data_IF_084789162391
#
_entry.id   IF_084789162391
#
_cell.length_a   1.000
_cell.length_b   1.000
_cell.length_c   1.000
_cell.angle_alpha   90.00
_cell.angle_beta   90.00
_cell.angle_gamma   90.00
#
_symmetry.space_group_name_H-M   'P 1'
#
loop_
_entity.id
_entity.type
_entity.pdbx_description
1 polymer ?
#
# COMPACT_ATOMS: atom_id res chain seq x y z
N UNK A 1 -34.56 30.63 5.04
CA UNK A 1 -34.18 29.13 4.43
C UNK A 1 -32.74 29.26 3.48
N UNK A 2 -31.71 29.39 4.06
CA UNK A 2 -30.13 29.25 3.61
C UNK A 2 -30.34 27.39 3.56
N UNK A 3 -30.63 27.24 2.18
CA UNK A 3 -30.28 25.47 1.43
C UNK A 3 -29.16 26.10 0.92
N UNK A 4 -27.87 25.41 1.42
CA UNK A 4 -26.82 25.38 1.12
C UNK A 4 -26.34 23.98 0.00
N UNK A 5 -26.67 24.45 -1.17
CA UNK A 5 -25.97 23.13 -2.10
C UNK A 5 -24.80 22.98 -1.80
N UNK A 6 -24.66 21.64 -1.83
CA UNK A 6 -23.20 20.80 -1.65
C UNK A 6 -23.01 19.83 -2.80
N UNK A 7 -21.94 20.83 -3.80
CA UNK A 7 -21.39 19.88 -4.66
C UNK A 7 -20.76 18.59 -4.25
N UNK A 8 -21.62 17.38 -4.14
CA UNK A 8 -20.43 15.78 -3.67
C UNK A 8 -19.97 15.63 -4.45
N UNK A 9 -19.98 15.63 -5.93
CA UNK A 9 -18.81 15.68 -7.07
C UNK A 9 -17.59 16.40 -6.83
N UNK A 10 -17.60 17.71 -6.61
CA UNK A 10 -16.68 18.16 -6.60
C UNK A 10 -15.83 18.52 -5.56
N UNK A 11 -16.65 18.21 -4.53
CA UNK A 11 -15.98 18.16 -3.21
C UNK A 11 -15.18 17.20 -2.84
N UNK A 12 -15.77 15.98 -3.77
CA UNK A 12 -14.78 14.62 -3.06
C UNK A 12 -13.40 14.73 -4.34
N UNK A 13 -13.85 15.57 -5.63
CA UNK A 13 -12.43 15.53 -6.29
C UNK A 13 -11.57 16.73 -5.98
N UNK A 14 -11.88 17.49 -5.30
CA UNK A 14 -10.88 18.09 -4.21
C UNK A 14 -10.05 17.53 -3.24
N UNK A 15 -11.13 16.44 -2.44
CA UNK A 15 -10.53 15.82 -1.11
C UNK A 15 -9.76 14.96 -1.90
N UNK A 16 -9.91 14.24 -3.19
CA UNK A 16 -8.51 13.07 -4.00
C UNK A 16 -7.90 14.12 -4.72
N UNK A 17 -7.87 15.22 -4.88
CA UNK A 17 -6.79 16.22 -5.53
C UNK A 17 -5.86 16.67 -4.46
N UNK A 18 -6.74 16.58 -3.31
CA UNK A 18 -5.60 16.98 -2.11
C UNK A 18 -5.30 15.92 -1.24
N UNK A 19 -5.08 14.55 -1.84
CA UNK A 19 -4.83 13.48 -1.95
C UNK A 19 -2.93 13.36 -1.77
N UNK A 20 -3.08 12.95 -0.92
CA UNK A 20 -1.20 12.84 -0.64
C UNK A 20 -0.47 12.08 -1.99
N UNK A 21 0.59 13.02 -2.56
CA UNK A 21 1.58 12.64 -3.59
C UNK A 21 2.61 11.74 -3.03
N UNK A 22 2.51 10.21 -4.18
CA UNK A 22 3.34 9.39 -3.58
C UNK A 22 4.51 9.78 -2.90
N UNK A 23 5.27 9.36 -1.80
CA UNK A 23 6.39 9.16 -1.32
C UNK A 23 7.19 8.70 -2.13
N UNK A 24 8.68 9.70 -2.97
CA UNK A 24 9.38 9.00 -3.18
C UNK A 24 10.25 7.60 -3.09
N UNK A 25 10.83 7.85 -1.67
CA UNK A 25 11.19 6.48 -0.96
C UNK A 25 10.56 5.18 -1.01
N UNK A 26 9.46 5.34 -0.70
CA UNK A 26 8.17 4.35 -0.75
C UNK A 26 8.09 3.70 -2.61
N UNK A 27 7.90 4.60 -3.06
CA UNK A 27 8.17 4.02 -4.80
C UNK A 27 9.38 3.38 -4.93
N UNK A 28 10.61 3.86 -4.88
CA UNK A 28 11.55 3.40 -5.00
C UNK A 28 12.17 2.46 -4.21
N UNK A 29 11.57 1.29 -2.93
CA UNK A 29 11.59 0.71 -2.52
C UNK A 29 10.56 -0.68 -3.38
N UNK A 30 9.60 -0.40 -3.23
CA UNK A 30 8.34 -1.24 -4.25
C UNK A 30 9.28 -1.70 -5.44
N UNK A 31 10.34 -0.46 -6.00
CA UNK A 31 10.88 -1.13 -7.55
C UNK A 31 12.17 -2.35 -7.10
N UNK A 32 12.44 -1.56 -5.60
CA UNK A 32 13.87 -2.30 -5.12
C UNK A 32 13.41 -3.86 -4.98
N UNK A 33 12.14 -4.52 -4.05
CA UNK A 33 11.74 -5.10 -4.07
C UNK A 33 11.12 -6.46 -4.96
N UNK A 34 10.59 -5.58 -5.76
CA UNK A 34 10.53 -6.50 -7.14
C UNK A 34 11.68 -7.41 -7.76
N UNK A 35 12.50 -6.43 -8.20
CA UNK A 35 13.81 -6.69 -8.37
C UNK A 35 14.44 -7.83 -7.81
N UNK A 36 14.38 -7.77 -6.34
CA UNK A 36 14.98 -8.74 -5.44
C UNK A 36 14.17 -10.17 -5.44
N UNK A 37 12.85 -10.12 -6.01
CA UNK A 37 11.84 -11.36 -6.25
C UNK A 37 11.09 -11.45 -5.34
N UNK A 38 10.83 -10.22 -4.27
CA UNK A 38 9.49 -10.10 -3.62
C UNK A 38 8.34 -9.60 -4.40
N UNK A 39 6.86 -9.92 -4.00
CA UNK A 39 5.96 -9.73 -4.37
C UNK A 39 5.20 -8.49 -3.35
N UNK A 40 4.39 -7.81 -4.45
CA UNK A 40 4.25 -6.51 -3.85
C UNK A 40 2.64 -6.23 -4.11
N UNK A 41 1.62 -5.85 -2.91
CA UNK A 41 0.36 -5.83 -3.50
C UNK A 41 0.00 -4.80 -2.45
N UNK A 42 -1.43 -4.06 -2.92
CA UNK A 42 -2.15 -3.02 -2.45
C UNK A 42 -3.32 -3.17 -2.30
N UNK A 43 -3.70 -2.78 -0.82
CA UNK A 43 -4.69 -2.99 -0.39
C UNK A 43 -5.39 -1.30 -0.38
N UNK A 44 -6.38 -1.20 -0.78
CA UNK A 44 -7.03 0.55 -0.94
C UNK A 44 -8.39 0.60 -0.95
N UNK A 45 -8.15 1.77 0.51
CA UNK A 45 -10.10 2.02 0.92
C UNK A 45 -10.09 3.13 -0.42
N UNK A 46 -10.54 3.03 -1.96
CA UNK A 46 -11.12 3.28 -2.99
C UNK A 46 -12.13 4.18 -2.80
N UNK A 47 -12.76 5.22 -3.18
CA UNK A 47 -14.09 5.63 -3.88
C UNK A 47 -13.78 5.78 -5.13
N UNK A 48 -15.09 5.15 -5.69
CA UNK A 48 -15.40 4.86 -7.35
C UNK A 48 -15.74 6.65 -8.14
N UNK A 49 -15.03 7.04 -8.93
CA UNK A 49 -15.09 8.53 -9.45
C UNK A 49 -15.25 8.20 -10.75
N UNK A 50 -16.01 8.22 -11.52
CA UNK A 50 -16.43 7.84 -12.71
C UNK A 50 -16.00 8.83 -13.99
N UNK A 51 -15.52 10.17 -13.28
CA UNK A 51 -15.25 11.41 -14.03
C UNK A 51 -14.14 12.14 -13.99
N UNK A 52 -13.63 11.71 -12.87
CA UNK A 52 -12.41 12.80 -12.31
C UNK A 52 -11.16 11.68 -13.20
N UNK A 53 -10.37 11.10 -14.05
CA UNK A 53 -9.48 10.29 -14.39
C UNK A 53 -8.70 10.81 -15.39
N UNK A 54 -8.70 12.11 -15.76
CA UNK A 54 -7.95 11.99 -16.98
C UNK A 54 -6.43 12.77 -16.51
N UNK A 55 -6.90 14.25 -15.20
CA UNK A 55 -5.89 14.53 -14.98
C UNK A 55 -4.79 13.96 -14.04
N UNK A 56 -5.21 13.38 -13.15
CA UNK A 56 -4.07 12.44 -12.37
C UNK A 56 -3.90 11.26 -12.29
N UNK A 57 -4.00 10.86 -13.79
CA UNK A 57 -3.96 9.19 -13.92
C UNK A 57 -2.31 9.50 -14.62
N UNK A 58 -1.81 9.94 -15.00
CA UNK A 58 -0.18 9.72 -15.55
C UNK A 58 0.48 9.70 -14.21
N UNK A 59 0.34 10.00 -13.12
CA UNK A 59 1.20 9.57 -11.88
C UNK A 59 0.99 8.56 -11.08
N UNK A 60 -0.76 8.37 -10.67
CA UNK A 60 -0.68 7.02 -10.34
C UNK A 60 -1.23 5.64 -10.96
N UNK A 61 -1.42 5.69 -12.15
CA UNK A 61 -1.33 4.64 -13.26
C UNK A 61 0.27 4.26 -13.05
N UNK A 62 1.33 4.84 -13.13
CA UNK A 62 2.80 4.33 -12.83
C UNK A 62 2.63 3.64 -12.27
N UNK A 63 2.63 4.38 -11.04
CA UNK A 63 2.46 3.28 -9.67
C UNK A 63 1.50 2.15 -9.34
N UNK A 64 0.36 1.78 -9.84
CA UNK A 64 0.11 1.15 -9.45
C UNK A 64 0.11 0.20 -10.45
N UNK A 65 1.02 0.27 -11.47
CA UNK A 65 1.65 -0.61 -12.44
C UNK A 65 2.57 -1.02 -11.23
N UNK A 66 2.98 -0.94 -10.37
CA UNK A 66 4.25 -1.73 -9.69
C UNK A 66 3.80 -2.63 -8.91
N UNK A 67 2.32 -2.65 -8.73
CA UNK A 67 1.55 -3.75 -7.69
C UNK A 67 1.37 -4.98 -8.60
N UNK A 68 1.93 -6.22 -8.22
CA UNK A 68 1.56 -7.64 -8.90
C UNK A 68 0.08 -7.77 -8.27
N UNK A 69 -0.67 -7.26 -7.32
CA UNK A 69 -1.81 -7.41 -6.92
C UNK A 69 -2.38 -6.01 -6.34
N UNK A 70 -3.74 -5.64 -6.61
CA UNK A 70 -4.46 -4.73 -6.21
C UNK A 70 -5.55 -5.35 -5.75
N UNK A 71 -6.05 -4.90 -4.31
CA UNK A 71 -7.20 -4.71 -4.12
C UNK A 71 -7.95 -3.73 -3.20
N UNK A 72 -9.04 -3.31 -4.37
CA UNK A 72 -9.82 -2.56 -3.85
C UNK A 72 -11.59 -2.38 -3.09
N UNK A 73 -11.44 -1.83 -2.48
CA UNK A 73 -12.55 -1.85 -1.30
C UNK A 73 -14.03 -1.71 -2.32
N UNK A 74 -14.09 -1.14 -3.22
CA UNK A 74 -15.43 -0.76 -3.99
C UNK A 74 -15.47 -2.40 -4.95
N UNK A 75 -14.88 -2.97 -5.32
CA UNK A 75 -14.72 -4.03 -5.58
C UNK A 75 -14.85 -5.21 -5.00
N UNK A 76 -14.44 -5.32 -3.52
CA UNK A 76 -14.78 -6.15 -2.60
C UNK A 76 -16.20 -6.37 -1.38
N UNK A 77 -16.63 -5.13 -1.67
CA UNK A 77 -18.02 -4.51 -0.83
C UNK A 77 -17.40 -4.45 0.27
N UNK A 78 -16.57 -4.39 1.26
CA UNK A 78 -16.01 -4.30 2.21
C UNK A 78 -14.73 -3.54 2.10
N UNK A 79 -14.37 -2.61 3.21
CA UNK A 79 -13.21 -1.71 3.82
C UNK A 79 -12.21 -1.77 4.57
N UNK A 80 -11.36 -1.59 4.71
CA UNK A 80 -10.58 -1.48 5.65
C UNK A 80 -11.42 -0.42 6.87
N UNK A 81 -10.92 -1.08 7.96
CA UNK A 81 -10.32 -2.14 9.14
C UNK A 81 -11.35 -3.15 9.43
N UNK A 82 -12.48 -3.84 8.31
CA UNK A 82 -13.07 -4.65 8.36
C UNK A 82 -12.57 -6.12 8.34
N UNK A 83 -12.76 -7.18 8.97
CA UNK A 83 -12.24 -8.27 8.62
C UNK A 83 -12.44 -8.73 7.16
N UNK A 84 -13.46 -9.16 6.59
CA UNK A 84 -13.41 -9.09 5.09
C UNK A 84 -12.43 -8.73 4.57
N UNK A 85 -12.57 -8.02 4.44
CA UNK A 85 -11.46 -7.04 3.82
C UNK A 85 -9.54 -8.07 3.61
N UNK A 86 -9.34 -8.22 4.80
CA UNK A 86 -8.16 -9.24 4.92
C UNK A 86 -8.33 -10.50 4.51
N UNK A 87 -9.39 -11.05 4.89
CA UNK A 87 -9.75 -12.47 4.09
C UNK A 87 -9.80 -12.57 2.44
N UNK A 88 -10.35 -10.99 2.31
CA UNK A 88 -10.27 -10.90 0.42
C UNK A 88 -8.62 -10.39 0.63
N UNK A 89 -8.28 -10.18 0.44
CA UNK A 89 -6.92 -10.18 0.63
C UNK A 89 -5.65 -11.04 0.40
N UNK A 90 -6.05 -11.72 1.50
CA UNK A 90 -5.27 -13.41 1.73
C UNK A 90 -5.76 -14.08 0.21
N UNK A 91 -7.11 -14.54 0.01
CA UNK A 91 -7.47 -15.00 -1.08
C UNK A 91 -6.99 -14.61 -2.08
N UNK A 92 -6.78 -12.77 -2.76
CA UNK A 92 -5.62 -12.60 -3.66
C UNK A 92 -4.30 -12.54 -3.51
N UNK A 93 -4.06 -12.92 -3.05
CA UNK A 93 -2.50 -13.08 -2.48
C UNK A 93 -2.15 -14.61 -2.76
N UNK A 94 -3.20 -15.75 -2.01
CA UNK A 94 -2.68 -17.41 -2.28
C UNK A 94 -2.81 -17.17 -3.89
N UNK A 95 -4.04 -17.12 -4.69
CA UNK A 95 -4.72 -17.09 -5.70
C UNK A 95 -3.66 -17.01 -7.03
N UNK A 96 -3.22 -15.45 -6.73
CA UNK A 96 -2.45 -14.77 -7.90
C UNK A 96 -0.84 -14.81 -7.80
N UNK A 97 -0.25 -15.16 -6.74
CA UNK A 97 0.98 -15.07 -5.52
C UNK A 97 1.39 -16.12 -5.27
N UNK A 98 0.86 -17.36 -5.08
CA UNK A 98 0.65 -18.14 -4.15
C UNK A 98 1.51 -18.17 -2.80
N UNK A 99 0.90 -17.21 -1.98
CA UNK A 99 1.19 -16.91 -0.71
C UNK A 99 0.00 -17.30 0.14
N UNK A 100 0.14 -18.29 0.59
CA UNK A 100 -0.86 -19.06 1.70
C UNK A 100 -0.97 -18.52 2.77
N UNK A 101 0.08 -18.57 3.48
CA UNK A 101 0.47 -18.30 5.22
C UNK A 101 0.36 -17.11 4.97
N UNK A 102 -0.37 -16.34 6.18
CA UNK A 102 -0.46 -15.11 6.60
C UNK A 102 1.38 -14.43 7.13
N UNK A 103 1.93 -15.46 7.46
CA UNK A 103 2.47 -14.79 8.08
C UNK A 103 3.62 -14.46 7.67
N UNK A 104 4.27 -14.83 6.16
CA UNK A 104 5.08 -14.20 4.99
C UNK A 104 4.55 -12.86 4.85
N UNK A 105 3.65 -12.64 4.81
CA UNK A 105 2.58 -11.26 4.78
C UNK A 105 3.35 -9.95 5.63
N UNK A 106 4.04 -8.98 5.37
CA UNK A 106 4.62 -7.99 5.91
C UNK A 106 3.75 -6.48 5.29
N UNK A 107 2.80 -6.47 6.50
CA UNK A 107 1.36 -5.03 6.13
C UNK A 107 1.44 -3.99 6.65
N UNK A 108 2.34 -2.52 5.62
CA UNK A 108 2.17 -1.27 6.23
C UNK A 108 1.38 -0.64 5.68
N UNK A 109 0.52 0.14 7.40
CA UNK A 109 -0.50 0.80 7.00
C UNK A 109 0.27 2.21 7.97
N UNK A 110 -0.52 3.68 7.60
CA UNK A 110 -0.38 4.41 8.43
C UNK A 110 -1.67 4.97 9.88
N UNK A 111 -2.64 4.21 9.43
CA UNK A 111 -3.81 4.10 10.80
C UNK A 111 -3.53 2.87 10.63
N UNK A 112 -3.50 3.05 11.82
CA UNK A 112 -3.18 1.82 13.09
C UNK A 112 -3.99 0.85 13.58
N UNK A 113 -5.23 1.17 13.53
CA UNK A 113 -6.82 0.59 13.23
C UNK A 113 -6.86 -0.48 12.12
N UNK A 114 -6.07 -0.27 10.73
CA UNK A 114 -5.99 -0.92 9.74
C UNK A 114 -5.02 -1.98 10.06
N UNK A 115 -3.68 -1.83 10.96
CA UNK A 115 -3.21 -2.51 11.58
C UNK A 115 -3.77 -4.33 12.01
N UNK A 116 -4.65 -4.27 13.04
CA UNK A 116 -5.09 -4.76 13.89
C UNK A 116 -5.57 -5.93 13.74
N UNK A 117 -7.09 -5.87 12.43
CA UNK A 117 -7.26 -7.16 11.74
C UNK A 117 -6.14 -8.00 10.95
N UNK A 118 -5.34 -6.69 10.41
CA UNK A 118 -3.89 -7.74 9.68
C UNK A 118 -3.29 -8.76 10.76
N UNK A 119 -3.09 -8.29 11.81
CA UNK A 119 -1.76 -8.84 13.19
C UNK A 119 -2.57 -10.24 13.73
N UNK A 120 -4.16 -9.59 13.62
CA UNK A 120 -5.02 -10.92 14.04
C UNK A 120 -5.32 -11.88 12.67
N UNK A 121 -4.58 -11.59 11.48
CA UNK A 121 -4.57 -12.68 10.75
C UNK A 121 -3.37 -13.34 10.44
N UNK A 122 -2.37 -12.87 11.33
CA UNK A 122 -0.90 -13.54 11.40
C UNK A 122 -0.25 -12.83 10.53
N UNK A 123 -0.53 -11.80 10.00
CA UNK A 123 0.70 -10.74 9.26
C UNK A 123 1.37 -9.86 10.17
N UNK A 124 2.76 -9.88 9.93
CA UNK A 124 3.62 -9.02 10.27
C UNK A 124 2.86 -7.59 9.90
N UNK A 125 3.23 -6.50 10.74
CA UNK A 125 2.82 -5.28 10.77
C UNK A 125 3.73 -4.20 10.79
N UNK A 126 3.70 -3.45 10.14
CA UNK A 126 4.56 -1.79 10.70
C UNK A 126 3.43 -1.00 10.22
N UNK A 127 3.76 0.31 11.39
CA UNK A 127 2.79 1.16 10.95
C UNK A 127 3.68 2.59 10.80
N UNK A 128 3.04 3.50 9.81
CA UNK A 128 3.90 4.29 9.23
C UNK A 128 3.60 5.36 9.64
N UNK A 129 4.52 5.99 10.90
CA UNK A 129 3.89 7.08 11.47
C UNK A 129 4.31 8.28 10.09
N UNK A 130 4.25 9.71 11.04
CA UNK A 130 4.25 10.82 10.17
C UNK A 130 6.13 11.51 11.05
N UNK A 131 6.45 12.58 10.18
CA UNK A 131 7.10 13.33 10.56
C UNK A 131 6.32 14.26 11.21
N UNK A 132 7.63 15.86 11.76
CA UNK A 132 7.16 16.76 12.69
C UNK A 132 6.44 17.59 11.30
N UNK A 133 6.38 17.49 10.10
CA UNK A 133 5.58 18.51 9.07
C UNK A 133 4.45 17.66 8.75
N UNK A 134 4.23 16.76 9.27
CA UNK A 134 2.71 15.66 8.72
C UNK A 134 3.28 14.59 7.85
N UNK A 135 4.29 14.82 7.14
CA UNK A 135 4.21 13.83 6.01
C UNK A 135 4.61 12.24 6.48
N UNK A 136 4.32 11.22 5.50
CA UNK A 136 4.83 9.91 6.14
C UNK A 136 6.16 10.07 6.83
N UNK A 137 6.75 8.98 7.67
CA UNK A 137 7.66 9.01 7.81
C UNK A 137 8.56 7.23 7.23
N UNK A 138 8.75 7.41 5.84
CA UNK A 138 9.22 6.76 5.22
C UNK A 138 10.56 5.98 5.68
N UNK A 139 11.03 6.87 6.51
CA UNK A 139 12.80 6.14 6.57
C UNK A 139 12.57 5.55 8.16
N UNK A 140 11.61 5.50 9.27
CA UNK A 140 11.63 4.52 10.06
C UNK A 140 10.66 3.74 9.64
N UNK A 141 9.86 3.59 8.50
CA UNK A 141 8.88 2.52 8.20
C UNK A 141 10.46 1.71 7.47
N UNK A 142 10.45 2.40 6.25
CA UNK A 142 11.88 1.07 6.05
C UNK A 142 13.00 0.27 6.02
N UNK A 143 13.13 1.23 7.44
CA UNK A 143 14.29 0.43 8.03
C UNK A 143 13.92 -0.26 8.91
N UNK A 144 12.57 -0.55 9.29
CA UNK A 144 11.56 -1.90 10.16
C UNK A 144 11.26 -2.61 8.95
N UNK A 145 10.93 -2.73 7.85
CA UNK A 145 10.68 -3.02 6.56
C UNK A 145 11.72 -4.30 6.12
N UNK A 146 13.42 -3.44 6.04
CA UNK A 146 14.58 -4.32 5.54
C UNK A 146 14.47 -5.14 7.35
N UNK A 147 14.64 -4.37 7.85
CA UNK A 147 14.79 -5.73 9.39
C UNK A 147 14.10 -6.55 9.35
N UNK A 148 12.52 -6.28 8.93
CA UNK A 148 11.67 -7.95 9.10
C UNK A 148 11.84 -8.45 7.91
N UNK A 149 12.97 -8.41 6.98
CA UNK A 149 12.92 -8.62 5.47
C UNK A 149 14.33 -9.46 5.82
N UNK A 150 15.20 -8.95 6.88
CA UNK A 150 16.32 -9.46 7.07
C UNK A 150 17.02 -8.89 6.11
N UNK A 151 17.27 -7.75 5.64
CA UNK A 151 18.06 -7.25 4.35
C UNK A 151 18.97 -5.84 4.89
N UNK A 152 20.04 -5.65 4.60
CA UNK A 152 20.22 -4.03 4.74
C UNK A 152 19.04 -2.76 4.34
N UNK A 153 18.89 -1.92 4.71
CA UNK A 153 17.95 -0.76 4.60
C UNK A 153 18.09 -0.08 3.11
N UNK A 154 19.55 -0.13 3.22
CA UNK A 154 20.30 0.52 1.69
C UNK A 154 19.35 -0.24 0.38
N UNK A 155 19.58 -1.58 0.87
CA UNK A 155 19.28 -2.19 -0.10
C UNK A 155 17.41 -1.92 -1.07
N UNK A 156 16.92 -1.12 0.00
CA UNK A 156 15.11 -1.01 -0.36
C UNK A 156 15.72 0.62 -1.08
N UNK A 157 16.92 1.49 -1.35
CA UNK A 157 17.03 2.92 -1.21
C UNK A 157 17.82 3.08 -2.43
N UNK A 158 18.94 2.31 -2.94
CA UNK A 158 19.74 2.02 -3.96
C UNK A 158 18.96 1.24 -4.79
N UNK A 159 19.56 1.83 -6.41
CA UNK A 159 19.19 0.75 -7.67
C UNK A 159 20.30 0.00 -7.29
N UNK A 160 19.51 -1.65 -6.63
CA UNK A 160 20.88 -2.71 -6.70
C UNK A 160 20.57 -3.27 -8.25
N UNK A 161 21.34 -2.79 -9.29
CA UNK A 161 21.69 -3.90 -10.21
C UNK A 161 22.50 -5.21 -10.00
N UNK A 162 22.41 -5.76 -8.91
CA UNK A 162 23.18 -6.74 -8.53
C UNK A 162 21.95 -8.08 -8.01
N UNK A 163 22.61 -9.45 -8.56
CA UNK A 163 21.74 -10.43 -8.75
C UNK A 163 20.95 -11.01 -7.32
N UNK A 164 19.57 -11.54 -7.59
CA UNK A 164 19.16 -11.47 -6.78
C UNK A 164 19.68 -12.45 -5.57
N UNK A 165 19.16 -12.06 -4.32
CA UNK A 165 20.08 -13.14 -3.05
C UNK A 165 19.59 -14.55 -3.47
N UNK A 166 20.18 -15.79 -3.20
CA UNK A 166 19.78 -16.68 -3.47
C UNK A 166 19.18 -17.28 -2.22
N UNK A 167 17.75 -17.56 -2.26
CA UNK A 167 17.03 -18.24 -1.09
C UNK A 167 17.91 -19.56 -0.91
N UNK A 168 18.00 -19.54 0.51
CA UNK A 168 18.79 -20.80 1.31
C UNK A 168 17.14 -21.29 1.48
N UNK A 169 17.30 -22.71 1.18
CA UNK A 169 16.33 -23.79 1.50
C UNK A 169 15.98 -24.49 2.82
#
# INVERSE_FOLDING_TARGET
DLRVKVNGPEFLARIIQAGSRPVPKFVQAIKNLKLRGFKVAALTNSFQVEEAAEETATTTDGIMGLFDVIVHSHLEGCRKPEAGMYAALQGHLDQKLGITDPSDVIFLDDIGLNLKPAAALGMRTIHVGRTAEGLPDADTALEQLAAKLNIPSLSLLRDDTGPPPTARL
#
